data_IF_731282027848
#
_entry.id   IF_731282027848
#
_cell.length_a   1.000
_cell.length_b   1.000
_cell.length_c   1.000
_cell.angle_alpha   90.00
_cell.angle_beta   90.00
_cell.angle_gamma   90.00
#
_symmetry.space_group_name_H-M   'P 1'
#
loop_
_entity.id
_entity.type
_entity.pdbx_description
1 polymer ?
#
# COMPACT_ATOMS: atom_id res chain seq x y z
N UNK A 1 11.43 -12.78 5.50
CA UNK A 1 11.12 -12.16 5.96
C UNK A 1 10.67 -10.85 4.81
N UNK A 2 10.09 -9.83 5.29
CA UNK A 2 9.28 -8.57 4.94
C UNK A 2 9.96 -7.73 5.75
N UNK A 3 10.80 -6.57 5.26
CA UNK A 3 11.23 -5.41 6.27
C UNK A 3 10.22 -3.91 5.49
N UNK A 4 9.90 -3.23 5.97
CA UNK A 4 9.39 -2.14 5.17
C UNK A 4 10.36 -1.11 6.45
N UNK A 5 10.69 -0.05 5.44
CA UNK A 5 11.73 0.74 6.15
C UNK A 5 11.48 2.33 5.51
N UNK A 6 11.59 3.18 6.32
CA UNK A 6 11.44 4.90 5.89
C UNK A 6 12.74 5.31 6.54
N UNK A 7 13.40 6.41 6.25
CA UNK A 7 12.67 7.15 4.72
C UNK A 7 13.79 6.62 3.64
N UNK A 8 13.30 6.45 2.71
CA UNK A 8 14.16 6.71 1.18
C UNK A 8 12.92 7.64 0.08
N UNK A 9 14.26 8.81 -0.13
CA UNK A 9 13.88 9.51 -0.81
C UNK A 9 13.39 9.21 -2.61
N UNK A 10 12.39 9.81 -2.82
CA UNK A 10 12.05 9.38 -4.49
C UNK A 10 13.10 10.57 -5.59
N UNK A 11 13.31 11.41 -5.08
CA UNK A 11 14.36 12.13 -5.81
C UNK A 11 15.98 12.22 -4.81
N UNK A 12 16.95 12.05 -5.55
CA UNK A 12 18.07 11.64 -4.94
C UNK A 12 18.54 13.19 -4.80
N UNK A 13 19.82 13.45 -4.16
CA UNK A 13 20.46 14.88 -4.52
C UNK A 13 21.31 14.49 -5.36
N UNK A 14 21.88 15.63 -6.34
CA UNK A 14 22.59 15.45 -7.57
C UNK A 14 23.83 14.56 -6.88
N UNK A 15 24.20 14.29 -8.35
CA UNK A 15 25.72 13.30 -8.50
C UNK A 15 25.41 11.69 -7.58
N UNK A 16 24.34 11.50 -7.01
CA UNK A 16 24.09 10.18 -6.59
C UNK A 16 23.03 9.49 -7.55
N UNK A 17 23.45 7.86 -7.35
CA UNK A 17 23.26 7.24 -8.61
C UNK A 17 21.82 6.24 -7.42
N UNK A 18 20.74 5.81 -8.04
CA UNK A 18 19.31 4.88 -7.37
C UNK A 18 19.99 3.84 -7.28
N UNK A 19 21.30 3.25 -7.88
CA UNK A 19 21.57 1.68 -7.67
C UNK A 19 22.38 2.05 -6.38
N UNK A 20 23.20 2.87 -5.83
CA UNK A 20 24.39 2.95 -5.17
C UNK A 20 23.72 3.14 -3.44
N UNK A 21 23.08 4.50 -3.86
CA UNK A 21 21.88 4.83 -2.81
C UNK A 21 21.19 3.31 -2.02
N UNK A 22 20.46 2.39 -2.81
CA UNK A 22 19.69 1.30 -2.31
C UNK A 22 20.98 0.65 -2.19
N UNK A 23 21.73 0.20 -2.82
CA UNK A 23 22.49 -0.85 -1.94
C UNK A 23 22.99 -0.39 -0.71
N UNK A 24 23.35 1.07 -0.29
CA UNK A 24 23.91 1.35 0.55
C UNK A 24 22.52 1.55 2.26
N UNK A 25 21.14 1.43 1.00
CA UNK A 25 20.27 1.65 2.63
C UNK A 25 20.25 0.78 3.17
N UNK A 26 19.80 -0.81 2.11
CA UNK A 26 19.95 -2.12 2.03
C UNK A 26 20.93 -2.74 3.15
N UNK A 27 22.43 -2.58 3.08
CA UNK A 27 23.06 -2.80 3.81
C UNK A 27 23.06 -2.06 5.44
N UNK A 28 22.94 -0.90 5.84
CA UNK A 28 22.35 -0.09 6.68
C UNK A 28 21.30 -1.16 7.58
N UNK A 29 20.52 -1.38 6.59
CA UNK A 29 19.23 -1.98 7.34
C UNK A 29 19.52 -3.41 7.72
N UNK A 30 20.33 -4.00 7.08
CA UNK A 30 20.98 -5.15 7.40
C UNK A 30 21.73 -5.35 8.90
N UNK A 31 22.89 -4.39 8.82
CA UNK A 31 23.73 -4.15 10.54
C UNK A 31 22.71 -3.50 11.13
N UNK A 32 21.41 -2.67 10.91
CA UNK A 32 20.83 -3.18 12.26
C UNK A 32 19.96 -3.90 12.62
N UNK A 33 19.23 -5.03 11.52
CA UNK A 33 19.09 -6.36 11.95
C UNK A 33 20.24 -7.01 12.82
N UNK A 34 21.26 -7.20 12.11
CA UNK A 34 22.74 -7.84 12.67
C UNK A 34 22.74 -7.87 14.52
N UNK A 35 22.02 -6.49 14.81
CA UNK A 35 22.52 -6.05 16.13
C UNK A 35 21.60 -6.70 16.78
N UNK A 36 20.27 -6.73 16.52
CA UNK A 36 19.02 -8.01 17.38
C UNK A 36 19.29 -8.96 16.80
N UNK A 37 19.70 -9.56 15.82
CA UNK A 37 19.76 -11.11 14.89
C UNK A 37 21.33 -11.16 15.11
N UNK A 38 22.26 -11.83 15.54
CA UNK A 38 23.66 -11.37 14.96
C UNK A 38 24.08 -12.48 13.94
N UNK A 39 23.31 -13.09 14.18
CA UNK A 39 23.49 -14.21 12.62
C UNK A 39 22.62 -14.20 11.44
N UNK A 40 21.76 -12.80 11.32
CA UNK A 40 20.72 -12.62 10.30
C UNK A 40 21.52 -12.15 8.98
N UNK A 41 22.75 -11.61 9.14
CA UNK A 41 23.39 -11.75 7.97
C UNK A 41 23.68 -12.65 6.94
N UNK A 42 24.12 -13.47 7.89
CA UNK A 42 24.79 -14.82 7.44
C UNK A 42 23.83 -16.07 7.18
N UNK A 43 22.63 -15.47 7.76
CA UNK A 43 21.18 -16.58 6.71
C UNK A 43 20.19 -15.98 5.81
N UNK A 44 21.38 -15.01 5.32
CA UNK A 44 20.23 -14.34 4.21
C UNK A 44 20.29 -14.69 2.63
N UNK A 45 19.54 -15.65 2.21
CA UNK A 45 19.86 -16.74 0.95
C UNK A 45 19.88 -15.75 -0.18
N UNK A 46 19.13 -14.81 0.00
CA UNK A 46 18.79 -14.02 -1.29
C UNK A 46 17.95 -12.77 -0.86
N UNK A 47 18.18 -11.59 -1.38
CA UNK A 47 17.31 -10.34 -1.11
C UNK A 47 16.53 -9.57 -2.45
N UNK A 48 15.62 -8.79 -2.37
CA UNK A 48 15.08 -8.16 -2.88
C UNK A 48 14.69 -6.75 -2.43
N UNK A 49 15.64 -5.30 -3.08
CA UNK A 49 14.99 -4.32 -2.66
C UNK A 49 14.40 -3.54 -3.87
N UNK A 50 13.30 -2.42 -3.11
CA UNK A 50 12.05 -1.80 -4.24
C UNK A 50 12.51 -0.65 -3.26
N UNK A 51 12.94 0.54 -4.07
CA UNK A 51 13.09 1.40 -3.68
C UNK A 51 11.26 2.48 -4.31
N UNK A 52 11.12 3.29 -3.59
CA UNK A 52 9.76 4.01 -4.39
C UNK A 52 9.74 4.65 -5.93
N UNK A 53 10.81 4.57 -6.63
CA UNK A 53 11.42 4.51 -7.81
C UNK A 53 10.82 3.10 -8.62
N UNK A 54 11.24 2.33 -7.72
CA UNK A 54 11.05 0.95 -8.09
C UNK A 54 9.75 0.53 -8.36
N UNK A 55 8.47 0.92 -6.95
CA UNK A 55 7.32 0.63 -7.01
C UNK A 55 6.79 1.44 -8.16
N UNK A 56 7.41 2.56 -8.79
CA UNK A 56 6.38 3.22 -9.64
C UNK A 56 6.27 2.55 -11.33
N UNK A 57 7.38 2.25 -11.14
CA UNK A 57 8.11 1.83 -12.05
C UNK A 57 7.38 -0.01 -12.46
N UNK A 58 7.05 -0.09 -11.55
CA UNK A 58 6.85 -1.83 -11.45
C UNK A 58 5.06 -1.90 -11.21
N UNK A 59 4.79 -1.03 -10.08
CA UNK A 59 3.67 -1.39 -10.24
C UNK A 59 2.19 -0.15 -10.45
N UNK A 60 2.92 1.02 -11.46
CA UNK A 60 2.05 1.95 -11.33
C UNK A 60 2.61 3.44 -10.10
N UNK A 61 2.65 3.19 -8.96
CA UNK A 61 2.11 3.79 -7.75
C UNK A 61 2.91 4.92 -8.16
N UNK A 62 2.66 6.36 -8.59
CA UNK A 62 2.89 7.86 -8.48
C UNK A 62 3.94 8.12 -7.39
N UNK A 63 5.51 8.06 -7.61
CA UNK A 63 6.27 8.62 -6.63
C UNK A 63 6.29 7.20 -5.48
N UNK A 64 5.85 6.26 -6.06
CA UNK A 64 6.29 4.87 -5.19
C UNK A 64 4.95 4.99 -3.84
N UNK A 65 3.71 5.93 -3.82
CA UNK A 65 2.95 6.01 -2.75
C UNK A 65 1.99 5.30 -2.81
N UNK A 66 2.46 4.21 -1.87
CA UNK A 66 1.28 2.57 -1.50
C UNK A 66 0.18 3.43 -1.26
N UNK A 67 0.07 4.37 -0.42
CA UNK A 67 -0.82 4.77 0.28
C UNK A 67 -1.95 5.21 -0.91
N UNK A 68 -1.44 6.06 -1.95
CA UNK A 68 -2.18 6.55 -3.00
C UNK A 68 -2.97 7.60 -3.58
N UNK A 69 -2.24 8.62 -2.33
CA UNK A 69 -2.95 10.17 -1.88
C UNK A 69 -2.32 10.01 -0.74
N UNK A 70 -2.20 11.75 -0.32
CA UNK A 70 -1.90 12.23 0.80
C UNK A 70 -2.52 11.86 2.35
N UNK A 71 -1.61 11.74 3.09
CA UNK A 71 -2.22 11.46 4.69
C UNK A 71 -2.41 12.77 5.22
N UNK A 72 -2.79 13.32 4.37
CA UNK A 72 -3.71 14.81 5.64
C UNK A 72 -5.37 14.91 5.99
N UNK A 73 -5.74 15.57 6.52
CA UNK A 73 -6.96 15.20 7.38
C UNK A 73 -7.97 15.41 5.74
N UNK A 74 -7.99 16.51 5.01
CA UNK A 74 -8.36 17.07 3.67
C UNK A 74 -8.77 15.77 2.66
N UNK A 75 -8.07 13.70 3.09
CA UNK A 75 -7.92 12.97 2.09
C UNK A 75 -8.00 11.61 2.83
N UNK A 76 -8.31 11.85 4.14
CA UNK A 76 -8.41 10.54 4.99
C UNK A 76 -9.82 10.48 5.33
N UNK A 77 -10.20 9.03 5.48
CA UNK A 77 -11.62 8.85 6.33
C UNK A 77 -12.61 8.82 4.85
N UNK A 78 -13.41 9.37 5.15
CA UNK A 78 -14.89 10.11 4.09
C UNK A 78 -14.59 10.79 3.16
N UNK A 79 -13.24 11.43 3.14
CA UNK A 79 -13.15 12.51 2.38
C UNK A 79 -12.43 11.88 1.30
N UNK A 80 -11.83 10.19 1.29
CA UNK A 80 -10.98 9.66 0.44
C UNK A 80 -12.11 8.42 -0.60
N UNK A 81 -11.71 8.60 -1.93
CA UNK A 81 -11.03 9.29 -2.85
C UNK A 81 -11.24 11.07 -2.68
N UNK A 82 -12.10 11.59 -2.87
CA UNK A 82 -12.88 12.90 -2.41
C UNK A 82 -14.39 12.95 -2.09
N UNK A 83 -13.99 14.00 -1.25
CA UNK A 83 -15.28 14.21 -0.77
C UNK A 83 -16.76 13.59 -1.95
N UNK A 84 -17.73 13.07 -0.69
CA UNK A 84 -19.19 12.82 -1.58
C UNK A 84 -18.99 11.41 -2.27
N UNK A 85 -17.15 10.60 -2.36
CA UNK A 85 -17.18 9.17 -2.96
C UNK A 85 -16.53 8.20 -2.19
N UNK A 86 -16.73 8.29 -0.77
CA UNK A 86 -16.16 8.00 0.11
C UNK A 86 -16.93 5.90 -0.41
N UNK A 87 -18.18 6.13 -0.65
CA UNK A 87 -19.15 5.15 -0.48
C UNK A 87 -18.84 3.96 -1.72
N UNK A 88 -17.54 4.26 -2.24
CA UNK A 88 -16.79 3.41 -3.82
C UNK A 88 -17.17 3.33 -5.08
N UNK A 89 -18.45 4.57 -5.19
CA UNK A 89 -18.83 4.63 -6.43
C UNK A 89 -18.59 5.46 -6.97
N UNK A 90 -18.44 5.73 -8.36
CA UNK A 90 -17.76 6.45 -9.24
C UNK A 90 -19.04 7.67 -9.79
N UNK A 91 -18.73 8.35 -10.60
CA UNK A 91 -19.92 8.92 -11.51
C UNK A 91 -20.23 8.51 -12.49
N UNK A 92 -19.52 7.12 -12.92
CA UNK A 92 -19.86 6.39 -14.06
C UNK A 92 -20.33 5.33 -13.32
N UNK A 93 -21.48 4.90 -13.73
CA UNK A 93 -22.59 3.87 -13.75
C UNK A 93 -22.04 2.89 -13.70
N UNK A 94 -22.00 2.06 -12.92
CA UNK A 94 -21.32 0.52 -12.76
C UNK A 94 -20.12 0.51 -12.66
N UNK A 95 -19.18 1.40 -12.52
CA UNK A 95 -18.04 1.78 -11.96
C UNK A 95 -17.66 1.90 -10.51
N UNK A 96 -17.09 0.62 -10.24
CA UNK A 96 -16.78 1.29 -8.57
C UNK A 96 -14.88 1.16 -8.27
N UNK A 97 -14.93 2.11 -7.24
CA UNK A 97 -13.23 1.94 -6.72
C UNK A 97 -12.88 0.60 -5.50
N UNK A 98 -11.84 0.15 -5.83
CA UNK A 98 -11.48 -0.98 -4.21
C UNK A 98 -9.83 -0.63 -3.82
N UNK A 99 -9.90 0.11 -3.38
CA UNK A 99 -8.17 -0.19 -3.12
C UNK A 99 -7.48 0.89 -2.33
N UNK A 100 -6.79 1.00 -1.84
CA UNK A 100 -6.15 1.92 -1.23
C UNK A 100 -6.12 2.95 -1.27
N UNK A 101 -6.67 4.05 -2.74
CA UNK A 101 -7.03 5.14 -2.52
C UNK A 101 -8.35 5.51 -1.81
N UNK A 102 -9.18 4.66 -1.87
CA UNK A 102 -10.65 4.77 -1.18
C UNK A 102 -10.60 4.42 0.56
N UNK A 103 -12.14 4.87 0.63
CA UNK A 103 -12.11 4.19 2.29
C UNK A 103 -12.02 3.06 2.74
N UNK A 104 -11.62 2.94 3.96
CA UNK A 104 -10.48 3.56 4.96
C UNK A 104 -9.68 4.31 4.52
N UNK A 105 -8.71 3.25 3.75
CA UNK A 105 -7.24 3.72 3.06
C UNK A 105 -6.45 2.43 2.81
N UNK A 106 -5.35 2.48 2.29
CA UNK A 106 -4.68 1.17 2.65
C UNK A 106 -4.08 0.45 3.71
N UNK A 107 -3.80 -0.50 3.54
CA UNK A 107 -3.44 -1.93 4.62
C UNK A 107 -3.82 -2.91 4.31
N UNK A 108 -3.13 -4.18 4.65
CA UNK A 108 -3.59 -5.68 4.49
C UNK A 108 -4.28 -5.81 5.59
N UNK A 109 -5.39 -5.03 5.19
CA UNK A 109 -7.10 -5.77 6.08
C UNK A 109 -8.09 -6.27 4.80
N UNK A 110 -8.15 -5.96 3.59
CA UNK A 110 -8.74 -6.10 2.56
C UNK A 110 -10.15 -5.47 3.03
N UNK A 111 -10.28 -4.35 3.50
CA UNK A 111 -11.67 -3.37 4.59
C UNK A 111 -11.91 -2.85 2.89
N UNK A 112 -11.04 -2.11 1.77
CA UNK A 112 -11.40 -1.49 0.91
C UNK A 112 -12.71 -2.53 0.04
N UNK A 113 -11.99 -3.60 -0.53
CA UNK A 113 -12.59 -4.36 -1.12
C UNK A 113 -13.74 -4.94 -1.18
N UNK A 114 -14.02 -5.46 0.65
CA UNK A 114 -14.94 -5.95 1.24
C UNK A 114 -16.34 -5.01 1.32
N UNK A 115 -16.07 -3.74 1.14
CA UNK A 115 -17.15 -3.09 1.71
C UNK A 115 -17.31 -2.51 0.31
N UNK A 116 -16.47 -2.67 -1.30
CA UNK A 116 -16.63 -1.98 -1.97
C UNK A 116 -17.46 -3.56 -2.78
N UNK A 117 -17.36 -4.56 -2.33
CA UNK A 117 -18.12 -5.54 -2.66
C UNK A 117 -19.65 -5.42 -2.42
N UNK A 118 -19.64 -5.06 -1.01
CA UNK A 118 -20.79 -4.86 -0.01
C UNK A 118 -22.33 -4.11 -1.13
N UNK A 119 -21.41 -3.34 -1.70
CA UNK A 119 -22.30 -1.70 -1.80
C UNK A 119 -22.36 -2.29 -3.49
N UNK A 120 -21.36 -3.06 -4.55
CA UNK A 120 -21.81 -3.39 -5.70
C UNK A 120 -23.30 -4.55 -5.35
N UNK A 121 -22.79 -5.68 -4.30
CA UNK A 121 -24.06 -6.71 -4.09
C UNK A 121 -25.68 -5.49 -3.80
N UNK A 122 -25.68 -4.44 -3.03
CA UNK A 122 -26.41 -3.98 -2.90
C UNK A 122 -27.71 -2.86 -4.20
N UNK A 123 -26.25 -2.46 -5.19
CA UNK A 123 -26.98 -2.04 -6.79
C UNK A 123 -27.16 -3.27 -7.35
N UNK A 124 -26.94 -4.00 -7.54
CA UNK A 124 -27.16 -5.27 -7.95
C UNK A 124 -28.00 -6.17 -7.26
N UNK A 125 -28.85 -5.94 -6.13
CA UNK A 125 -29.75 -6.47 -5.53
C UNK A 125 -29.50 -7.94 -5.17
N UNK A 126 -28.34 -8.13 -4.71
CA UNK A 126 -27.52 -9.83 -4.71
C UNK A 126 -27.32 -9.53 -3.33
N UNK A 127 -28.60 -10.80 -2.43
CA UNK A 127 -28.16 -10.88 -0.51
C UNK A 127 -26.98 -11.49 -1.22
N UNK A 128 -25.62 -10.91 0.10
CA UNK A 128 -24.67 -11.82 0.57
C UNK A 128 -25.19 -13.20 1.10
N UNK A 129 -24.23 -14.24 0.94
CA UNK A 129 -24.50 -15.47 1.25
C UNK A 129 -23.73 -15.47 2.83
N UNK A 130 -24.98 -16.15 3.48
CA UNK A 130 -24.63 -16.02 4.91
C UNK A 130 -23.50 -17.25 5.15
N UNK A 131 -22.29 -16.83 5.73
CA UNK A 131 -21.37 -17.96 6.07
C UNK A 131 -21.60 -18.71 7.07
N UNK A 132 -21.62 -19.84 7.22
CA UNK A 132 -22.08 -20.70 8.32
C UNK A 132 -21.72 -20.73 9.72
N UNK A 133 -20.65 -20.07 9.75
CA UNK A 133 -19.75 -19.85 11.27
C UNK A 133 -18.82 -18.84 10.86
N UNK A 134 -19.72 -17.49 10.73
CA UNK A 134 -19.07 -16.12 11.15
C UNK A 134 -19.60 -15.05 12.22
N UNK A 135 -19.34 -14.46 13.09
CA UNK A 135 -19.34 -14.07 13.90
C UNK A 135 -20.41 -12.73 13.69
N UNK A 136 -22.02 -12.53 14.20
CA UNK A 136 -22.83 -12.02 14.10
C UNK A 136 -22.83 -10.26 14.09
#
# INVERSE_FOLDING_TARGET
>A
MSMFTQYFPYKLAPGLTLQEEKEKYAERCFDLMNEYAPNFRRSVLGRQVLTPVDLERRFGLTGGNIMQGTMSLSSLSFMRPVPGYADYRTPIRGLYLCGAATHPGGGVMGACGYNAAREIMRDMRVRPVKRPNGPA
#
